data_IF_647343266675
#
_entry.id   IF_647343266675
#
_cell.length_a   1.000
_cell.length_b   1.000
_cell.length_c   1.000
_cell.angle_alpha   90.00
_cell.angle_beta   90.00
_cell.angle_gamma   90.00
#
_symmetry.space_group_name_H-M   'P 1'
#
loop_
_entity.id
_entity.type
_entity.pdbx_description
1 polymer ?
#
# COMPACT_ATOMS: atom_id res chain seq x y z
N UNK A 1 -6.52 16.86 34.78
CA UNK A 1 -6.79 15.25 34.29
C UNK A 1 -5.90 14.20 33.67
N UNK A 2 -5.39 13.48 34.41
CA UNK A 2 -3.77 13.30 34.27
C UNK A 2 -4.18 12.08 34.79
N UNK A 3 -4.71 11.67 36.04
CA UNK A 3 -4.33 10.51 37.36
C UNK A 3 -5.38 9.07 36.27
N UNK A 4 -6.32 8.87 36.03
CA UNK A 4 -7.13 8.28 35.19
C UNK A 4 -6.57 7.19 34.52
N UNK A 5 -5.39 7.85 33.50
CA UNK A 5 -4.81 6.88 32.54
C UNK A 5 -3.65 6.38 32.90
N UNK A 6 -3.49 6.60 33.95
CA UNK A 6 -2.04 6.40 34.95
C UNK A 6 -2.62 4.89 35.72
N UNK A 7 -3.32 5.19 36.65
CA UNK A 7 -4.34 3.74 37.56
C UNK A 7 -4.69 3.20 36.51
N UNK A 8 -5.35 3.56 35.17
CA UNK A 8 -5.80 2.32 34.24
C UNK A 8 -5.02 1.45 33.69
N UNK A 9 -3.59 2.18 32.84
CA UNK A 9 -2.12 1.17 32.76
C UNK A 9 -1.76 0.55 33.75
N UNK A 10 -2.00 0.73 35.05
CA UNK A 10 -1.49 0.34 36.15
C UNK A 10 -2.59 -0.95 36.46
N UNK A 11 -3.69 -0.73 36.43
CA UNK A 11 -4.48 -1.95 37.11
C UNK A 11 -4.65 -2.98 35.23
N UNK A 12 -4.10 -2.30 34.37
CA UNK A 12 -4.37 -3.48 32.88
C UNK A 12 -2.59 -4.31 33.09
N UNK A 13 -2.11 -3.04 34.03
CA UNK A 13 -0.64 -4.61 33.99
C UNK A 13 -0.54 -5.68 34.78
N UNK A 14 -2.01 -5.75 35.57
CA UNK A 14 -2.33 -6.77 37.05
C UNK A 14 -3.10 -7.77 36.00
N UNK A 15 -3.78 -7.59 35.35
CA UNK A 15 -4.44 -8.32 34.65
C UNK A 15 -4.29 -8.51 33.08
N UNK A 16 -4.65 -10.04 32.16
CA UNK A 16 -4.39 -9.77 30.83
C UNK A 16 -5.25 -8.59 30.21
N UNK A 17 -4.50 -8.31 28.97
CA UNK A 17 -4.82 -6.93 28.01
C UNK A 17 -6.45 -7.70 27.92
N UNK A 18 -7.62 -6.15 28.00
CA UNK A 18 -8.78 -6.77 27.70
C UNK A 18 -9.05 -7.24 26.69
N UNK A 19 -10.12 -7.95 26.55
CA UNK A 19 -10.97 -8.30 25.25
C UNK A 19 -10.42 -6.85 24.36
N UNK A 20 -11.09 -6.01 24.33
CA UNK A 20 -11.28 -4.92 23.03
C UNK A 20 -10.00 -4.30 22.58
N UNK A 21 -8.81 -4.20 23.69
CA UNK A 21 -7.47 -4.20 23.47
C UNK A 21 -6.92 -5.24 22.49
N UNK A 22 -7.04 -6.22 22.71
CA UNK A 22 -6.51 -7.61 21.83
C UNK A 22 -7.33 -7.51 20.63
N UNK A 23 -8.31 -6.91 20.47
CA UNK A 23 -8.93 -7.41 18.92
C UNK A 23 -8.69 -5.84 18.62
N UNK A 24 -8.59 -4.81 19.21
CA UNK A 24 -7.62 -3.72 18.18
C UNK A 24 -6.75 -4.10 17.51
N UNK A 25 -5.84 -4.70 18.56
CA UNK A 25 -4.68 -5.27 18.29
C UNK A 25 -4.18 -6.09 16.79
N UNK A 26 -5.32 -7.48 17.19
CA UNK A 26 -5.98 -8.52 16.24
C UNK A 26 -5.82 -7.94 14.83
N UNK A 27 -6.73 -6.57 14.82
CA UNK A 27 -7.04 -6.12 13.28
C UNK A 27 -6.06 -5.45 12.82
N UNK A 28 -5.58 -4.50 13.36
CA UNK A 28 -3.92 -4.09 13.25
C UNK A 28 -2.88 -4.52 12.99
N UNK A 29 -2.69 -5.63 13.56
CA UNK A 29 -1.46 -6.76 12.86
C UNK A 29 -2.26 -7.54 12.11
N UNK A 30 -3.44 -7.94 11.34
CA UNK A 30 -4.33 -8.58 10.49
C UNK A 30 -4.25 -7.31 9.23
N UNK A 31 -4.24 -5.82 9.35
CA UNK A 31 -4.33 -4.70 8.13
C UNK A 31 -2.61 -4.80 7.80
N UNK A 32 -2.03 -4.56 8.86
CA UNK A 32 -0.54 -3.98 8.21
C UNK A 32 0.26 -5.64 7.78
N UNK A 33 -0.32 -6.37 8.06
CA UNK A 33 0.26 -7.59 7.43
C UNK A 33 -0.36 -7.82 5.52
N UNK A 34 -1.17 -7.61 5.50
CA UNK A 34 -2.05 -7.59 4.52
C UNK A 34 -1.01 -6.14 3.42
N UNK A 35 -1.16 -5.06 4.14
CA UNK A 35 -0.74 -4.33 3.53
C UNK A 35 1.26 -4.80 2.88
N UNK A 36 1.84 -5.01 4.04
CA UNK A 36 3.19 -5.13 3.76
C UNK A 36 3.35 -6.31 2.78
N UNK A 37 2.68 -7.26 2.72
CA UNK A 37 2.57 -8.43 1.70
C UNK A 37 1.99 -7.63 0.42
N UNK A 38 0.91 -6.67 -0.29
CA UNK A 38 0.73 -6.09 -1.16
C UNK A 38 1.83 -4.97 -1.63
N UNK A 39 2.67 -4.46 -0.93
CA UNK A 39 3.83 -3.57 -0.89
C UNK A 39 4.72 -4.45 -1.58
N UNK A 40 5.18 -5.42 -0.76
CA UNK A 40 6.64 -5.88 -1.07
C UNK A 40 6.28 -6.74 -2.45
N UNK A 41 5.06 -7.25 -3.10
CA UNK A 41 5.00 -8.33 -4.26
C UNK A 41 4.79 -7.31 -5.08
N UNK A 42 4.48 -6.28 -4.48
CA UNK A 42 4.48 -4.75 -5.76
C UNK A 42 5.58 -4.18 -6.01
N UNK A 43 6.33 -4.20 -4.89
CA UNK A 43 7.65 -3.92 -5.07
C UNK A 43 8.75 -4.42 -6.29
N UNK A 44 8.39 -5.83 -6.02
CA UNK A 44 9.33 -7.13 -6.43
C UNK A 44 8.49 -6.86 -7.87
N UNK A 45 7.37 -7.05 -8.06
CA UNK A 45 7.35 -6.99 -9.54
C UNK A 45 7.79 -5.78 -10.10
N UNK A 46 8.08 -4.45 -9.72
CA UNK A 46 8.11 -2.89 -10.71
C UNK A 46 9.40 -2.94 -10.82
N UNK A 47 10.97 -4.08 -10.51
CA UNK A 47 11.89 -4.38 -10.41
C UNK A 47 12.47 -4.01 -12.23
N UNK A 48 11.44 -4.62 -12.77
CA UNK A 48 12.33 -5.01 -14.03
C UNK A 48 11.32 -3.10 -14.86
N UNK A 49 10.53 -2.53 -13.76
CA UNK A 49 9.78 -1.44 -14.68
C UNK A 49 10.77 -0.63 -14.87
N UNK A 50 11.41 -0.50 -13.21
CA UNK A 50 12.38 0.30 -13.00
C UNK A 50 13.61 -0.07 -13.43
N UNK A 51 14.72 -0.95 -13.47
CA UNK A 51 15.32 -1.51 -14.25
C UNK A 51 14.84 -0.56 -16.40
N UNK A 52 14.26 -0.67 -17.01
CA UNK A 52 14.21 0.09 -18.08
C UNK A 52 13.91 1.59 -18.13
N UNK A 53 12.84 2.04 -16.83
CA UNK A 53 13.13 3.30 -16.97
C UNK A 53 14.59 3.83 -16.84
N UNK A 54 15.58 3.19 -16.21
CA UNK A 54 16.86 3.33 -15.77
C UNK A 54 17.69 3.37 -17.33
N UNK A 55 17.73 2.30 -17.74
CA UNK A 55 17.79 2.33 -19.55
C UNK A 55 17.70 2.95 -20.37
N UNK A 56 16.06 3.83 -20.08
CA UNK A 56 15.65 5.00 -20.58
C UNK A 56 15.96 6.09 -20.61
N UNK A 57 16.29 6.52 -19.02
CA UNK A 57 17.05 7.95 -18.88
C UNK A 57 18.53 7.88 -19.40
N UNK A 58 19.31 7.10 -18.91
CA UNK A 58 20.56 6.42 -19.79
C UNK A 58 20.70 6.48 -21.31
N UNK A 59 19.80 6.21 -21.87
CA UNK A 59 19.46 6.30 -23.83
C UNK A 59 19.17 8.20 -24.21
N UNK A 60 18.29 8.29 -23.11
CA UNK A 60 17.47 10.12 -23.71
C UNK A 60 18.45 10.79 -23.32
N UNK A 61 18.69 11.97 -23.87
CA UNK A 61 19.05 13.33 -23.48
C UNK A 61 18.20 14.45 -22.61
N UNK A 62 16.92 13.65 -22.09
CA UNK A 62 16.31 14.88 -21.80
C UNK A 62 14.51 14.55 -21.29
N UNK A 63 14.22 14.90 -20.49
CA UNK A 63 12.77 14.55 -20.50
C UNK A 63 11.80 15.18 -21.24
N UNK A 64 11.51 15.81 -22.15
CA UNK A 64 11.12 15.91 -23.70
C UNK A 64 11.21 14.90 -24.37
N UNK A 65 12.08 14.11 -24.43
CA UNK A 65 12.36 13.12 -25.28
C UNK A 65 11.40 11.68 -25.49
N UNK A 66 10.62 11.90 -24.33
CA UNK A 66 9.17 10.83 -24.62
C UNK A 66 8.92 11.01 -25.88
N UNK A 67 8.68 12.61 -26.65
CA UNK A 67 7.79 13.08 -27.73
C UNK A 67 7.89 12.04 -29.26
N UNK A 68 9.03 11.69 -28.96
CA UNK A 68 9.74 10.65 -30.44
C UNK A 68 9.21 9.67 -30.14
N UNK A 69 9.21 8.69 -28.92
CA UNK A 69 8.71 7.41 -28.70
C UNK A 69 7.35 6.62 -28.22
N UNK A 70 6.87 7.57 -27.27
CA UNK A 70 5.64 7.48 -26.45
C UNK A 70 4.64 8.29 -26.89
N UNK A 71 3.34 7.90 -26.50
CA UNK A 71 2.13 8.77 -27.20
C UNK A 71 1.51 9.71 -26.12
N UNK A 72 2.39 9.28 -25.02
CA UNK A 72 1.81 10.74 -23.34
C UNK A 72 3.49 10.36 -22.78
N UNK A 73 3.38 11.42 -22.18
CA UNK A 73 4.56 11.53 -21.46
C UNK A 73 4.88 10.69 -19.70
N UNK A 74 5.94 10.17 -19.50
CA UNK A 74 6.13 8.69 -18.95
C UNK A 74 6.60 9.62 -17.26
N UNK A 75 6.39 10.73 -17.52
CA UNK A 75 6.53 11.48 -16.36
C UNK A 75 6.17 11.12 -14.95
N UNK A 76 5.27 10.40 -14.68
CA UNK A 76 4.40 9.89 -13.88
C UNK A 76 4.86 8.85 -13.53
N UNK A 77 5.25 8.06 -14.38
CA UNK A 77 6.17 6.47 -14.11
C UNK A 77 7.00 6.38 -12.90
N UNK A 78 7.96 7.55 -12.95
CA UNK A 78 8.98 7.60 -11.65
C UNK A 78 8.48 7.53 -10.68
N UNK A 79 7.23 8.42 -10.25
CA UNK A 79 7.11 8.11 -8.51
C UNK A 79 6.46 7.04 -8.78
N UNK A 80 5.25 6.42 -9.73
CA UNK A 80 4.32 5.59 -9.43
C UNK A 80 5.36 4.06 -9.39
N UNK A 81 6.34 4.30 -9.89
CA UNK A 81 6.99 2.83 -10.03
C UNK A 81 8.24 3.05 -8.35
N UNK A 82 8.08 4.09 -7.72
CA UNK A 82 9.12 4.40 -6.98
C UNK A 82 10.64 4.05 -7.37
N UNK A 83 10.65 4.75 -8.56
CA UNK A 83 12.10 4.46 -9.19
C UNK A 83 12.64 5.93 -8.77
N UNK A 84 13.99 5.88 -8.72
CA UNK A 84 15.03 7.07 -9.16
C UNK A 84 14.84 8.07 -9.77
N UNK A 85 14.86 9.44 -9.23
CA UNK A 85 15.04 10.33 -10.30
C UNK A 85 15.60 10.41 -11.94
N UNK A 86 15.28 10.54 -12.97
CA UNK A 86 15.87 10.59 -14.25
C UNK A 86 17.38 11.19 -14.39
N UNK A 87 18.39 10.12 -14.52
CA UNK A 87 19.84 10.78 -14.73
C UNK A 87 19.71 10.40 -16.12
N UNK A 88 19.70 11.88 -16.86
CA UNK A 88 19.80 11.97 -18.59
C UNK A 88 21.22 11.75 -19.28
N UNK A 89 21.21 11.53 -19.96
CA UNK A 89 22.54 10.80 -21.29
C UNK A 89 23.08 12.02 -21.51
N UNK A 90 24.51 12.38 -21.25
CA UNK A 90 24.94 13.34 -21.84
C UNK A 90 24.85 13.65 -23.47
N UNK A 91 24.77 12.02 -24.03
CA UNK A 91 24.97 12.13 -25.74
C UNK A 91 23.49 11.18 -25.37
N UNK A 92 22.41 11.54 -26.33
CA UNK A 92 21.37 10.45 -26.64
C UNK A 92 21.85 9.11 -27.37
N UNK A 93 21.15 8.36 -27.24
CA UNK A 93 21.52 6.97 -28.18
C UNK A 93 21.06 6.72 -29.19
N UNK A 94 21.29 6.26 -30.42
CA UNK A 94 20.69 6.27 -31.23
C UNK A 94 19.44 6.43 -31.64
N UNK A 95 18.33 6.43 -32.62
CA UNK A 95 16.83 6.37 -32.61
C UNK A 95 16.26 4.53 -32.63
N UNK A 96 17.03 4.40 -33.06
CA UNK A 96 16.77 2.50 -32.68
C UNK A 96 16.61 1.67 -32.03
N UNK A 97 17.74 1.99 -30.98
CA UNK A 97 18.21 1.90 -29.50
C UNK A 97 17.01 2.06 -28.73
N UNK A 98 16.67 4.09 -28.79
CA UNK A 98 16.22 4.44 -27.63
C UNK A 98 14.53 3.60 -27.96
N UNK A 99 14.19 3.21 -29.60
CA UNK A 99 13.01 2.70 -29.53
C UNK A 99 12.99 1.33 -28.86
N UNK A 100 14.11 0.46 -28.83
CA UNK A 100 13.91 -0.63 -28.45
C UNK A 100 13.96 -0.87 -26.57
N UNK A 101 14.40 0.42 -26.05
CA UNK A 101 14.24 0.37 -24.98
C UNK A 101 13.16 0.75 -24.93
N UNK A 102 12.27 1.39 -24.84
CA UNK A 102 10.85 1.71 -24.95
C UNK A 102 9.99 0.56 -25.31
N UNK A 103 10.32 -0.04 -26.00
CA UNK A 103 9.26 -1.37 -26.45
C UNK A 103 9.45 -2.39 -25.25
N UNK A 104 10.50 -2.51 -24.77
CA UNK A 104 11.05 -3.24 -23.61
C UNK A 104 10.18 -2.22 -22.16
N UNK A 105 10.01 -1.39 -22.11
CA UNK A 105 9.81 -0.79 -20.52
C UNK A 105 7.95 -0.77 -21.12
N UNK A 106 7.04 -0.46 -22.34
CA UNK A 106 5.90 -0.81 -22.51
C UNK A 106 5.54 -2.15 -21.98
N UNK A 107 6.61 -3.00 -23.12
CA UNK A 107 6.41 -4.92 -22.54
C UNK A 107 6.56 -5.31 -21.10
N UNK A 108 7.51 -4.17 -20.11
CA UNK A 108 7.43 -4.12 -18.74
C UNK A 108 6.36 -3.87 -17.50
N UNK A 109 5.98 -2.97 -18.27
CA UNK A 109 4.83 -2.03 -17.89
C UNK A 109 3.61 -2.94 -17.46
N UNK A 110 3.40 -3.15 -19.00
CA UNK A 110 2.01 -4.66 -19.34
C UNK A 110 1.81 -5.87 -18.47
N UNK A 111 3.18 -6.13 -18.56
CA UNK A 111 3.50 -7.48 -17.52
C UNK A 111 3.20 -6.92 -16.21
N UNK A 112 4.05 -5.95 -15.66
CA UNK A 112 3.06 -5.74 -14.44
C UNK A 112 1.72 -5.63 -13.87
N UNK A 113 1.33 -5.23 -14.71
CA UNK A 113 -0.09 -4.66 -14.41
C UNK A 113 -0.92 -6.00 -14.80
N UNK A 114 -0.47 -7.03 -15.60
CA UNK A 114 -1.19 -8.48 -15.38
C UNK A 114 -1.00 -8.99 -14.39
N UNK A 115 0.38 -8.63 -13.75
CA UNK A 115 0.69 -9.87 -12.47
C UNK A 115 -0.21 -9.55 -11.65
N UNK A 116 0.30 -8.04 -11.42
CA UNK A 116 -0.23 -7.39 -10.41
C UNK A 116 -1.79 -7.44 -9.86
N UNK A 117 -2.51 -7.44 -11.41
CA UNK A 117 -4.19 -7.62 -11.24
C UNK A 117 -4.50 -8.99 -10.77
N UNK A 118 -3.80 -9.72 -11.35
CA UNK A 118 -3.75 -11.25 -11.28
C UNK A 118 -3.51 -11.51 -9.23
N UNK A 119 -2.65 -11.06 -8.99
CA UNK A 119 -2.34 -10.98 -7.55
C UNK A 119 -3.19 -10.46 -6.46
N UNK A 120 -4.14 -9.10 -7.17
CA UNK A 120 -4.88 -8.91 -6.28
C UNK A 120 -6.09 -9.96 -6.71
N UNK A 121 -6.50 -9.74 -7.67
CA UNK A 121 -7.65 -11.29 -8.00
C UNK A 121 -7.43 -12.47 -6.79
N UNK A 122 -6.40 -12.91 -6.52
CA UNK A 122 -6.04 -14.08 -6.27
C UNK A 122 -5.86 -13.89 -4.37
N UNK A 123 -5.97 -12.43 -3.86
CA UNK A 123 -6.04 -12.31 -2.55
C UNK A 123 -7.27 -12.47 -2.00
N UNK A 124 -7.33 -13.35 -0.97
CA UNK A 124 -8.13 -13.37 0.14
C UNK A 124 -8.08 -12.68 0.89
N UNK A 125 -9.29 -11.56 0.90
CA UNK A 125 -9.41 -10.30 1.57
C UNK A 125 -10.34 -11.21 3.12
N UNK A 126 -10.95 -11.90 3.08
CA UNK A 126 -12.47 -12.23 3.92
C UNK A 126 -11.51 -12.73 5.37
N UNK A 127 -10.70 -13.06 5.82
CA UNK A 127 -9.89 -13.09 6.83
C UNK A 127 -9.74 -11.91 7.29
N UNK A 128 -9.23 -10.79 6.46
CA UNK A 128 -9.04 -9.48 7.12
C UNK A 128 -10.35 -9.09 7.47
N UNK A 129 -11.40 -8.82 6.22
CA UNK A 129 -13.23 -8.36 6.84
C UNK A 129 -13.14 -8.95 7.84
N UNK A 130 -13.50 -10.53 7.58
CA UNK A 130 -14.01 -10.85 9.29
C UNK A 130 -13.77 -10.75 10.56
N UNK A 131 -12.63 -10.03 10.59
CA UNK A 131 -11.75 -9.33 11.92
C UNK A 131 -12.45 -8.10 11.79
N UNK A 132 -12.44 -7.13 10.52
CA UNK A 132 -12.78 -5.76 10.45
C UNK A 132 -14.73 -5.98 11.36
N UNK A 133 -15.08 -6.88 10.85
CA UNK A 133 -16.56 -6.95 11.11
C UNK A 133 -17.15 -7.22 13.03
N UNK A 134 -15.66 -8.09 12.95
CA UNK A 134 -15.96 -8.12 14.60
C UNK A 134 -15.51 -7.44 15.50
N UNK A 135 -14.34 -6.63 15.30
CA UNK A 135 -13.67 -4.90 15.39
C UNK A 135 -15.31 -4.15 15.62
N UNK A 136 -15.67 -4.06 14.37
CA UNK A 136 -16.99 -3.03 14.62
C UNK A 136 -18.21 -3.32 15.25
N UNK A 137 -18.10 -4.63 15.32
CA UNK A 137 -19.34 -5.18 16.31
C UNK A 137 -18.90 -5.19 17.50
N UNK A 138 -17.77 -5.88 18.49
CA UNK A 138 -17.67 -5.88 19.60
C UNK A 138 -16.63 -5.03 20.22
N UNK A 139 -16.08 -4.66 19.93
CA UNK A 139 -15.22 -3.52 20.10
C UNK A 139 -15.53 -2.32 21.35
N UNK A 140 -16.55 -1.65 20.49
CA UNK A 140 -17.14 -0.80 21.56
C UNK A 140 -18.25 -1.72 23.02
N UNK A 141 -18.59 -2.69 22.93
CA UNK A 141 -19.54 -3.32 23.79
C UNK A 141 -18.23 -3.94 24.76
N UNK A 142 -17.50 -4.33 24.09
CA UNK A 142 -16.20 -4.56 25.22
C UNK A 142 -15.79 -3.52 25.83
N UNK A 143 -15.34 -2.46 24.87
CA UNK A 143 -14.89 -1.62 25.92
C UNK A 143 -15.86 -0.71 26.58
N UNK A 144 -16.96 -0.91 26.83
CA UNK A 144 -17.66 -0.66 27.45
C UNK A 144 -18.11 -1.11 28.55
N UNK A 145 -18.35 -2.36 28.38
CA UNK A 145 -18.09 -3.35 29.86
C UNK A 145 -16.67 -2.94 30.86
N UNK A 146 -16.48 -3.00 30.20
CA UNK A 146 -14.61 -2.46 30.83
C UNK A 146 -14.87 -1.34 31.72
N UNK A 147 -14.94 -0.23 30.77
CA UNK A 147 -15.00 1.02 31.38
C UNK A 147 -16.71 1.34 32.06
N UNK A 148 -17.32 0.84 32.49
CA UNK A 148 -18.67 0.91 32.86
C UNK A 148 -18.85 2.38 32.39
N UNK A 149 -18.98 2.51 31.11
CA UNK A 149 -19.70 3.74 30.60
C UNK A 149 -19.26 3.68 29.00
N UNK A 150 -20.29 4.13 28.62
CA UNK A 150 -21.15 4.08 26.96
C UNK A 150 -20.09 5.14 26.58
N UNK A 151 -20.09 6.09 27.00
CA UNK A 151 -19.34 7.41 27.08
C UNK A 151 -17.91 7.64 26.80
N UNK A 152 -17.46 6.63 27.56
CA UNK A 152 -15.81 6.61 27.20
C UNK A 152 -15.55 5.72 26.84
N UNK A 153 -16.30 4.68 26.35
CA UNK A 153 -16.29 3.49 25.43
C UNK A 153 -15.84 3.98 24.41
N UNK A 154 -17.03 5.10 23.78
CA UNK A 154 -17.36 5.51 22.40
C UNK A 154 -16.02 6.06 21.69
N UNK A 155 -15.47 6.96 22.93
CA UNK A 155 -14.54 8.37 22.70
C UNK A 155 -13.26 7.29 21.70
N UNK A 156 -12.97 7.94 20.99
CA UNK A 156 -12.07 7.48 20.09
C UNK A 156 -12.03 6.36 19.04
N UNK A 157 -13.34 5.66 19.05
CA UNK A 157 -13.85 4.39 18.02
C UNK A 157 -14.03 5.12 16.51
N UNK A 158 -13.14 4.17 16.16
CA UNK A 158 -13.59 4.90 14.27
C UNK A 158 -13.84 3.33 13.61
N UNK A 159 -14.90 3.33 13.24
CA UNK A 159 -15.25 2.18 12.02
C UNK A 159 -14.45 2.03 11.08
N UNK A 160 -13.89 0.59 10.67
CA UNK A 160 -13.15 0.48 9.66
C UNK A 160 -13.85 -0.12 8.19
N UNK A 161 -13.44 0.23 7.56
CA UNK A 161 -14.30 0.29 6.24
C UNK A 161 -14.03 -1.31 5.65
N UNK A 162 -15.15 -2.38 5.24
CA UNK A 162 -14.43 -3.73 4.52
C UNK A 162 -13.36 -3.15 3.44
N UNK A 163 -11.97 -3.84 3.28
CA UNK A 163 -11.75 -3.72 2.61
C UNK A 163 -11.73 -4.58 0.83
N UNK A 164 -11.63 -3.92 -0.09
CA UNK A 164 -12.49 -4.26 -1.55
C UNK A 164 -10.80 -4.29 -2.30
N UNK A 165 -10.96 -4.93 -3.34
CA UNK A 165 -10.18 -5.09 -4.27
C UNK A 165 -9.72 -3.73 -4.99
N UNK A 166 -10.76 -3.01 -5.04
CA UNK A 166 -10.59 -1.11 -5.95
C UNK A 166 -10.40 -0.66 -4.76
N UNK A 167 -10.51 -0.74 -3.97
CA UNK A 167 -9.78 0.06 -2.33
C UNK A 167 -8.16 -0.34 -2.48
N UNK A 168 -7.92 -1.52 -2.91
CA UNK A 168 -6.71 -2.18 -2.50
C UNK A 168 -5.82 -1.75 -3.94
N UNK A 169 -6.50 -1.12 -5.02
CA UNK A 169 -5.91 -1.00 -6.44
C UNK A 169 -5.26 0.85 -6.39
N UNK A 170 -6.95 1.41 -5.38
CA UNK A 170 -6.78 3.28 -5.51
C UNK A 170 -5.48 3.29 -4.58
N UNK A 171 -5.18 2.42 -3.89
CA UNK A 171 -4.04 2.32 -3.05
C UNK A 171 -2.55 2.02 -3.31
N UNK A 172 -2.65 1.15 -3.85
CA UNK A 172 -1.54 0.90 -4.58
C UNK A 172 -1.38 0.35 -5.95
N UNK A 173 -1.59 1.84 -6.92
CA UNK A 173 -2.07 2.27 -8.72
C UNK A 173 -0.95 1.16 -9.39
N UNK A 174 -1.81 0.88 -10.44
CA UNK A 174 -0.64 0.76 -12.08
C UNK A 174 -0.56 1.75 -12.89
#
# INVERSE_FOLDING_TARGET
>A
MTNVDAELKELLGLFDVPAFARRGHDLEYALARLHDRCRRERLGMLEMVRLRLRQWSGAAAGPDDWRTTFAASIDRLWPLCDAEPPAWADRPAPARRRRAIARDLVASVERFNRRWARFLDGLNLEPANRRIDQYNRYYILEKECCLGSARLAARHFVARERLTREGLLDQYPT
#
